data_IF_756210082300
#
_entry.id   IF_756210082300
#
_cell.length_a   1.000
_cell.length_b   1.000
_cell.length_c   1.000
_cell.angle_alpha   90.00
_cell.angle_beta   90.00
_cell.angle_gamma   90.00
#
_symmetry.space_group_name_H-M   'P 1'
#
loop_
_entity.id
_entity.type
_entity.pdbx_description
1 polymer ?
#
# COMPACT_ATOMS: atom_id res chain seq x y z
N UNK A 1 -7.72 -2.07 -9.42
CA UNK A 1 -7.39 -1.60 -7.92
C UNK A 1 -8.78 -0.08 -7.98
N UNK A 2 -8.27 1.07 -8.87
CA UNK A 2 -8.74 1.97 -8.54
C UNK A 2 -10.61 1.57 -8.60
N UNK A 3 -10.74 1.21 -9.74
CA UNK A 3 -12.16 0.68 -10.42
C UNK A 3 -12.86 -0.26 -9.27
N UNK A 4 -12.03 -0.36 -8.24
CA UNK A 4 -13.08 -1.54 -7.68
C UNK A 4 -13.37 -0.78 -6.11
N UNK A 5 -12.00 0.46 -6.23
CA UNK A 5 -12.29 1.50 -5.04
C UNK A 5 -13.57 2.72 -5.55
N UNK A 6 -13.88 2.47 -7.26
CA UNK A 6 -14.86 2.92 -7.38
C UNK A 6 -16.43 2.11 -7.54
N UNK A 7 -16.47 0.92 -7.54
CA UNK A 7 -17.45 -0.05 -7.55
C UNK A 7 -17.47 -0.35 -5.74
N UNK A 8 -16.60 -0.06 -4.87
CA UNK A 8 -17.00 -0.01 -3.18
C UNK A 8 -17.76 0.92 -2.29
N UNK A 9 -17.09 2.49 -3.42
CA UNK A 9 -18.01 3.15 -2.79
C UNK A 9 -19.28 3.57 -3.56
N UNK A 10 -19.44 3.27 -4.56
CA UNK A 10 -20.92 3.35 -5.35
C UNK A 10 -21.83 1.97 -4.31
N UNK A 11 -21.06 0.61 -4.39
CA UNK A 11 -21.86 -0.31 -3.46
C UNK A 11 -22.23 0.34 -2.12
N UNK A 12 -21.46 1.16 -1.14
CA UNK A 12 -21.37 1.86 0.26
C UNK A 12 -21.97 2.59 0.14
N UNK A 13 -22.76 3.37 -0.97
CA UNK A 13 -23.36 4.68 -0.69
C UNK A 13 -24.58 4.11 -1.34
N UNK A 14 -24.80 3.34 -2.17
CA UNK A 14 -26.08 2.46 -2.61
C UNK A 14 -26.80 2.14 -1.42
N UNK A 15 -26.33 0.55 -1.09
CA UNK A 15 -26.60 -0.02 0.11
C UNK A 15 -27.34 0.71 1.34
N UNK A 16 -26.46 1.56 1.65
CA UNK A 16 -26.93 2.72 2.90
C UNK A 16 -28.20 3.57 2.51
N UNK A 17 -27.99 4.07 1.84
CA UNK A 17 -29.07 5.44 1.11
C UNK A 17 -30.16 4.32 0.63
N UNK A 18 -30.58 3.26 0.52
CA UNK A 18 -31.65 2.64 0.36
C UNK A 18 -31.76 1.82 1.37
N UNK A 19 -31.27 1.82 2.21
CA UNK A 19 -31.53 0.96 3.69
C UNK A 19 -32.82 1.07 4.06
N UNK A 20 -33.51 1.99 4.16
CA UNK A 20 -34.99 2.84 5.22
C UNK A 20 -36.30 2.45 3.54
N UNK A 21 -36.97 1.39 3.57
CA UNK A 21 -38.12 0.88 2.78
C UNK A 21 -38.70 2.54 2.41
N UNK A 22 -38.96 3.15 3.58
CA UNK A 22 -39.81 4.63 3.30
C UNK A 22 -39.19 6.03 2.33
N UNK A 23 -38.15 5.51 2.03
CA UNK A 23 -37.94 6.44 1.09
C UNK A 23 -37.25 6.08 -0.31
N UNK A 24 -38.17 7.08 -1.02
CA UNK A 24 -37.67 6.72 -2.46
C UNK A 24 -36.29 6.18 -3.14
N UNK A 25 -36.15 5.69 -3.96
CA UNK A 25 -34.96 4.22 -4.25
C UNK A 25 -33.83 5.63 -5.11
N UNK A 26 -32.56 5.68 -4.56
CA UNK A 26 -31.76 6.36 -4.58
C UNK A 26 -30.83 5.62 -5.89
N UNK A 27 -30.83 6.37 -6.87
CA UNK A 27 -29.43 5.69 -8.21
C UNK A 27 -27.89 6.21 -7.88
N UNK A 28 -27.52 5.39 -7.46
CA UNK A 28 -26.04 5.97 -6.87
C UNK A 28 -25.30 5.22 -8.15
N UNK A 29 -24.49 6.31 -9.06
CA UNK A 29 -23.60 5.79 -10.35
C UNK A 29 -22.50 6.08 -10.08
N UNK A 30 -21.04 5.56 -11.00
CA UNK A 30 -19.77 5.86 -10.97
C UNK A 30 -19.56 6.79 -12.65
N UNK A 31 -19.46 7.99 -12.58
CA UNK A 31 -19.17 8.29 -13.94
C UNK A 31 -19.61 10.20 -14.23
N UNK A 32 -18.62 10.58 -15.02
CA UNK A 32 -18.88 12.34 -14.99
C UNK A 32 -20.32 12.78 -14.90
N UNK A 33 -20.53 13.75 -14.01
CA UNK A 33 -21.55 14.90 -13.97
C UNK A 33 -22.22 15.24 -15.23
N UNK A 34 -22.02 15.45 -16.09
CA UNK A 34 -21.87 15.66 -17.91
C UNK A 34 -23.65 15.59 -18.20
N UNK A 35 -23.74 16.30 -19.34
CA UNK A 35 -25.33 16.42 -20.05
C UNK A 35 -25.63 14.51 -20.07
N UNK A 36 -25.06 13.89 -19.88
CA UNK A 36 -25.51 12.26 -20.15
C UNK A 36 -26.13 12.28 -18.88
N UNK A 37 -25.21 12.52 -18.03
CA UNK A 37 -25.58 12.36 -16.37
C UNK A 37 -26.96 13.37 -16.19
N UNK A 38 -26.97 14.27 -16.34
CA UNK A 38 -28.39 15.07 -16.08
C UNK A 38 -29.96 14.59 -16.96
N UNK A 39 -29.52 14.27 -18.43
CA UNK A 39 -30.78 13.47 -19.10
C UNK A 39 -30.82 12.10 -18.17
N UNK A 40 -29.99 11.42 -17.72
CA UNK A 40 -30.21 9.99 -16.79
C UNK A 40 -30.97 10.39 -15.55
N UNK A 41 -30.45 11.17 -14.91
CA UNK A 41 -31.41 11.67 -13.73
C UNK A 41 -33.20 11.85 -14.15
N UNK A 42 -33.05 12.75 -15.07
CA UNK A 42 -34.31 13.15 -15.89
C UNK A 42 -34.76 12.25 -16.24
N UNK A 43 -34.47 11.44 -16.64
CA UNK A 43 -34.97 10.38 -17.28
C UNK A 43 -35.45 9.08 -16.61
N UNK A 44 -35.00 8.84 -15.11
CA UNK A 44 -35.22 8.01 -14.39
C UNK A 44 -36.33 8.46 -13.03
N UNK A 45 -36.77 10.05 -12.86
CA UNK A 45 -37.19 10.47 -12.34
C UNK A 45 -37.43 10.47 -10.99
N UNK A 46 -35.83 9.73 -10.80
CA UNK A 46 -35.79 9.52 -9.21
C UNK A 46 -34.48 10.56 -8.61
N UNK A 47 -34.46 10.63 -7.38
CA UNK A 47 -33.04 11.17 -7.07
C UNK A 47 -31.87 10.14 -7.24
N UNK A 48 -30.98 10.79 -7.56
CA UNK A 48 -29.57 10.38 -8.09
C UNK A 48 -28.38 11.17 -6.98
N UNK A 49 -27.03 9.93 -6.81
CA UNK A 49 -25.60 10.48 -6.17
C UNK A 49 -24.78 10.13 -7.31
N UNK A 50 -23.75 11.21 -7.57
CA UNK A 50 -22.90 11.00 -8.34
C UNK A 50 -21.79 10.85 -7.95
N UNK A 51 -20.96 9.95 -8.00
CA UNK A 51 -19.36 9.35 -7.26
C UNK A 51 -18.39 9.45 -8.38
N UNK A 52 -17.75 10.95 -8.56
CA UNK A 52 -16.69 11.29 -9.65
C UNK A 52 -15.30 11.20 -9.15
N UNK A 53 -14.37 9.95 -10.12
CA UNK A 53 -13.07 10.24 -9.77
C UNK A 53 -12.38 11.56 -10.83
N UNK A 54 -12.16 12.39 -9.70
CA UNK A 54 -11.95 13.58 -10.57
C UNK A 54 -10.74 14.13 -10.50
N UNK A 55 -9.29 13.15 -9.76
CA UNK A 55 -8.12 13.65 -9.92
C UNK A 55 -7.54 12.61 -9.24
N UNK A 56 -6.29 11.79 -9.45
CA UNK A 56 -5.54 11.35 -8.79
C UNK A 56 -3.85 11.83 -8.94
N UNK A 57 -3.53 11.82 -7.60
CA UNK A 57 -1.88 12.38 -7.54
C UNK A 57 -1.03 11.10 -6.41
N UNK A 58 0.11 11.38 -6.42
CA UNK A 58 0.85 10.71 -6.16
C UNK A 58 0.69 10.87 -4.30
N UNK A 59 0.49 10.43 -3.33
CA UNK A 59 1.02 10.62 -1.97
C UNK A 59 2.13 10.85 -1.89
N UNK A 60 3.01 11.41 -1.02
CA UNK A 60 3.87 11.90 -0.97
C UNK A 60 4.38 12.18 0.28
N UNK A 61 2.96 12.35 1.09
CA UNK A 61 3.61 12.42 3.01
C UNK A 61 3.88 10.83 3.43
N UNK A 62 3.35 10.12 2.79
CA UNK A 62 3.71 8.60 3.68
C UNK A 62 4.56 7.77 2.83
N UNK A 63 5.45 8.43 2.19
CA UNK A 63 6.60 8.04 1.22
C UNK A 63 8.05 7.00 2.23
N UNK A 64 7.55 6.13 3.02
CA UNK A 64 8.53 5.83 4.12
C UNK A 64 10.15 5.78 3.50
N UNK A 65 11.20 5.94 4.09
CA UNK A 65 12.22 5.97 3.67
C UNK A 65 13.15 4.65 3.67
N UNK A 66 12.19 3.45 4.19
CA UNK A 66 12.48 2.45 4.56
C UNK A 66 12.64 1.61 2.93
N UNK A 67 13.57 2.03 2.19
CA UNK A 67 14.47 1.05 0.88
C UNK A 67 14.75 0.05 1.02
N UNK A 68 14.37 -0.60 2.39
CA UNK A 68 15.55 -1.71 3.09
C UNK A 68 15.06 -3.33 3.09
N UNK A 69 13.86 -3.54 2.44
CA UNK A 69 13.03 -4.45 1.93
C UNK A 69 14.11 -5.27 0.64
N UNK A 70 15.10 -5.99 0.53
CA UNK A 70 15.64 -6.52 -0.84
C UNK A 70 14.36 -7.87 -1.60
N UNK A 71 13.66 -7.18 -2.18
CA UNK A 71 12.88 -7.93 -3.38
C UNK A 71 11.51 -7.11 -3.13
N UNK A 72 11.02 -6.64 -2.11
CA UNK A 72 9.41 -6.30 -2.56
C UNK A 72 9.51 -4.46 -2.13
N UNK A 73 9.11 -3.80 -3.65
CA UNK A 73 9.19 -2.68 -3.09
C UNK A 73 8.56 -2.29 -2.56
N UNK A 74 8.44 -1.33 -2.40
CA UNK A 74 7.27 -0.10 -1.45
C UNK A 74 6.06 -0.07 -2.27
N UNK A 75 5.05 0.01 -1.94
CA UNK A 75 3.28 0.11 -2.97
C UNK A 75 3.70 2.07 -3.17
N UNK A 76 3.38 1.26 -4.32
CA UNK A 76 3.17 3.08 -5.02
C UNK A 76 1.34 4.18 -4.59
N UNK A 77 1.59 4.88 -3.68
CA UNK A 77 0.61 5.41 -2.60
C UNK A 77 0.13 6.45 -3.56
N UNK A 78 -1.38 6.42 -3.85
CA UNK A 78 -2.08 7.52 -5.01
C UNK A 78 -3.13 7.67 -3.99
N UNK A 79 -3.36 9.08 -4.01
CA UNK A 79 -4.37 10.02 -3.18
C UNK A 79 -5.41 10.35 -4.80
N UNK A 80 -6.70 9.38 -4.79
CA UNK A 80 -7.38 9.25 -5.62
C UNK A 80 -9.02 10.43 -4.55
N UNK A 81 -9.15 11.28 -5.64
CA UNK A 81 -10.10 12.90 -5.76
C UNK A 81 -11.22 12.30 -5.95
N UNK A 82 -12.12 12.22 -5.35
CA UNK A 82 -13.57 12.02 -5.95
C UNK A 82 -14.41 13.23 -5.40
N UNK A 83 -15.11 13.85 -6.13
CA UNK A 83 -16.58 14.29 -6.59
C UNK A 83 -17.86 13.52 -6.28
N UNK A 84 -18.49 13.97 -5.16
CA UNK A 84 -19.49 13.11 -4.77
C UNK A 84 -20.97 14.72 -4.88
N UNK A 85 -21.70 14.54 -5.56
CA UNK A 85 -22.92 15.08 -5.56
C UNK A 85 -24.60 14.58 -6.08
N UNK A 86 -25.21 15.27 -5.33
CA UNK A 86 -26.28 14.98 -5.62
C UNK A 86 -27.37 15.59 -6.04
N UNK A 87 -28.29 14.56 -6.78
CA UNK A 87 -29.22 14.82 -7.97
C UNK A 87 -30.54 14.71 -7.62
N UNK A 88 -31.69 15.74 -8.37
CA UNK A 88 -32.58 15.41 -7.90
C UNK A 88 -33.88 15.90 -9.47
N UNK A 89 -34.47 14.72 -9.94
CA UNK A 89 -35.32 15.78 -11.49
C UNK A 89 -36.04 16.81 -10.97
N UNK A 90 -35.97 17.76 -12.13
CA UNK A 90 -36.56 19.19 -11.77
C UNK A 90 -37.54 18.89 -12.60
N UNK A 91 -38.48 17.66 -12.99
CA UNK A 91 -39.52 17.29 -13.10
C UNK A 91 -40.50 16.61 -12.28
N UNK A 92 -39.81 16.72 -10.67
CA UNK A 92 -40.64 15.56 -9.87
C UNK A 92 -41.57 16.64 -9.33
N UNK A 93 -43.34 16.32 -9.08
CA UNK A 93 -43.89 17.54 -9.07
C UNK A 93 -44.36 17.17 -7.40
N UNK A 94 -44.09 16.13 -6.82
CA UNK A 94 -43.88 15.58 -5.25
C UNK A 94 -42.81 16.85 -4.71
N UNK A 95 -41.37 16.95 -5.16
CA UNK A 95 -40.62 17.74 -5.01
C UNK A 95 -41.15 19.37 -5.09
N UNK A 96 -41.21 19.84 -3.64
CA UNK A 96 -41.61 21.02 -4.00
C UNK A 96 -40.25 22.12 -3.96
N UNK A 97 -38.64 21.88 -3.31
CA UNK A 97 -38.05 22.13 -3.52
C UNK A 97 -36.54 21.77 -3.65
N UNK A 98 -36.29 21.15 -5.03
CA UNK A 98 -35.34 19.95 -5.48
C UNK A 98 -33.57 20.14 -4.72
N UNK A 99 -33.41 21.08 -4.62
CA UNK A 99 -32.16 22.04 -3.43
C UNK A 99 -31.86 21.54 -2.43
N UNK A 100 -33.34 21.74 -1.69
CA UNK A 100 -33.35 20.98 -0.32
C UNK A 100 -32.94 19.52 -0.35
N UNK A 101 -33.55 18.97 -0.82
CA UNK A 101 -33.32 17.19 -1.11
C UNK A 101 -31.90 17.06 -1.48
N UNK A 102 -31.08 17.93 -2.27
CA UNK A 102 -29.88 17.34 -2.98
C UNK A 102 -29.11 17.73 -1.99
N UNK A 103 -29.21 18.74 -1.13
CA UNK A 103 -28.27 19.18 0.15
C UNK A 103 -28.61 18.13 1.42
N UNK A 104 -30.06 17.42 1.53
CA UNK A 104 -30.02 16.40 2.69
C UNK A 104 -29.14 15.46 1.89
N UNK A 105 -29.34 14.87 1.15
CA UNK A 105 -29.18 14.06 0.42
C UNK A 105 -27.59 14.02 0.20
N UNK A 106 -26.96 14.88 -0.36
CA UNK A 106 -25.39 14.94 0.13
C UNK A 106 -24.82 15.20 1.74
N UNK A 107 -25.95 15.53 2.67
CA UNK A 107 -25.75 15.62 3.79
C UNK A 107 -25.34 14.03 4.15
N UNK A 108 -26.04 13.07 3.91
CA UNK A 108 -26.25 11.58 4.02
C UNK A 108 -24.99 11.40 3.68
N UNK A 109 -24.58 11.43 2.68
CA UNK A 109 -23.18 10.39 1.61
C UNK A 109 -22.36 11.02 2.56
N UNK A 110 -22.26 12.28 3.35
CA UNK A 110 -20.90 12.63 4.12
C UNK A 110 -21.32 11.82 5.77
N UNK A 111 -21.96 11.60 5.70
CA UNK A 111 -22.18 10.85 7.57
C UNK A 111 -22.03 9.40 7.25
N UNK A 112 -22.45 8.76 5.70
CA UNK A 112 -22.53 7.80 5.79
C UNK A 112 -20.67 7.25 5.47
N UNK A 113 -20.24 8.04 4.60
CA UNK A 113 -18.64 8.21 4.61
C UNK A 113 -17.64 8.19 5.90
N UNK A 114 -18.54 9.06 6.88
CA UNK A 114 -17.57 9.37 8.33
C UNK A 114 -18.07 8.31 8.92
N UNK A 115 -19.00 7.45 8.95
CA UNK A 115 -19.57 6.45 9.89
C UNK A 115 -18.25 4.99 9.19
N UNK A 116 -17.79 5.21 8.26
CA UNK A 116 -17.33 4.11 7.25
C UNK A 116 -15.46 4.54 7.08
N UNK A 117 -14.92 5.35 7.59
CA UNK A 117 -13.99 6.23 7.38
C UNK A 117 -13.50 5.31 8.79
N UNK A 118 -11.65 5.19 8.60
CA UNK A 118 -11.44 4.56 7.02
C UNK A 118 -12.11 3.67 6.42
N UNK A 119 -12.09 3.96 5.32
CA UNK A 119 -12.82 2.46 3.72
C UNK A 119 -11.98 1.75 4.43
N UNK A 120 -12.72 -0.06 3.96
CA UNK A 120 -11.64 -0.95 4.25
C UNK A 120 -12.66 -2.14 3.52
N UNK A 121 -12.92 -2.57 2.88
CA UNK A 121 -13.75 -3.65 1.80
C UNK A 121 -13.93 -4.94 2.62
N UNK A 122 -13.63 -5.16 3.41
CA UNK A 122 -14.13 -6.25 4.39
C UNK A 122 -15.20 -5.63 5.30
N UNK A 123 -14.95 -4.57 5.98
CA UNK A 123 -16.26 -3.68 6.19
C UNK A 123 -17.45 -3.52 5.83
N UNK A 124 -16.82 -2.68 4.46
CA UNK A 124 -18.42 -2.66 3.51
C UNK A 124 -19.18 -3.69 2.85
N UNK A 125 -18.18 -4.88 2.56
CA UNK A 125 -19.11 -5.94 1.99
C UNK A 125 -19.57 -7.04 3.11
N UNK A 126 -19.44 -6.82 4.10
CA UNK A 126 -20.12 -7.34 4.78
C UNK A 126 -21.31 -8.45 4.55
N UNK A 127 -21.92 -9.87 5.07
CA UNK A 127 -20.57 -10.57 5.29
C UNK A 127 -19.55 -11.28 4.37
N UNK A 128 -19.47 -11.06 3.12
CA UNK A 128 -18.24 -11.64 2.32
C UNK A 128 -18.38 -10.60 1.28
N UNK A 129 -17.25 -10.31 1.03
CA UNK A 129 -16.52 -9.45 0.07
C UNK A 129 -16.45 -9.88 -1.25
N UNK A 130 -16.77 -9.33 -2.41
CA UNK A 130 -16.59 -10.21 -3.69
C UNK A 130 -14.74 -10.36 -3.56
N UNK A 131 -14.71 -11.26 -5.09
CA UNK A 131 -13.40 -10.33 -5.30
C UNK A 131 -12.68 -9.50 -5.42
N UNK A 132 -12.17 -8.82 -3.96
CA UNK A 132 -11.40 -7.54 -4.91
C UNK A 132 -9.71 -7.61 -4.76
N UNK A 133 -9.14 -6.99 -4.99
CA UNK A 133 -7.64 -6.57 -4.75
C UNK A 133 -6.99 -6.96 -2.84
N UNK A 134 -6.33 -7.92 -2.83
CA UNK A 134 -6.21 -7.82 -1.20
C UNK A 134 -5.49 -6.58 -0.07
N UNK A 135 -4.67 -5.87 -0.63
CA UNK A 135 -4.73 -4.61 -0.38
C UNK A 135 -6.03 -3.32 0.03
N UNK A 136 -6.79 -3.68 -0.70
CA UNK A 136 -8.80 -2.76 -0.19
C UNK A 136 -9.09 -4.27 1.21
N UNK A 137 -9.15 -5.37 1.08
CA UNK A 137 -9.74 -6.49 2.34
C UNK A 137 -8.46 -5.71 3.64
N UNK A 138 -7.08 -6.22 3.27
CA UNK A 138 -6.44 -6.12 4.45
C UNK A 138 -6.07 -4.96 5.07
N UNK A 139 -6.19 -3.75 4.59
CA UNK A 139 -5.92 -2.23 4.96
C UNK A 139 -6.97 -1.76 5.27
N UNK A 140 -6.76 -0.50 6.66
CA UNK A 140 -7.83 0.54 6.36
C UNK A 140 -7.37 1.61 5.89
N UNK A 141 -7.81 2.00 4.39
CA UNK A 141 -7.82 2.87 3.57
C UNK A 141 -7.54 4.51 4.33
N UNK A 142 -6.73 5.33 4.36
CA UNK A 142 -6.66 6.67 4.92
C UNK A 142 -7.85 7.37 4.14
N UNK A 143 -8.58 7.80 4.90
CA UNK A 143 -9.75 8.70 3.76
C UNK A 143 -10.11 10.03 4.37
N UNK A 144 -10.23 11.00 3.88
CA UNK A 144 -10.50 12.62 4.06
C UNK A 144 -11.56 12.62 3.90
N UNK A 145 -12.53 13.49 4.56
CA UNK A 145 -13.86 13.36 3.84
C UNK A 145 -14.26 15.21 4.00
N UNK A 146 -14.81 15.74 2.97
CA UNK A 146 -14.46 17.37 3.38
C UNK A 146 -13.51 17.74 3.79
N UNK A 147 -12.32 18.21 3.07
CA UNK A 147 -10.79 18.35 3.83
C UNK A 147 -11.43 19.88 3.98
N UNK A 148 -10.23 20.70 4.60
CA UNK A 148 -10.60 22.09 4.65
C UNK A 148 -10.71 22.74 3.45
N UNK A 149 -9.31 22.17 2.60
CA UNK A 149 -8.61 22.75 1.75
C UNK A 149 -9.81 22.65 0.53
N UNK A 150 -10.41 21.67 0.59
CA UNK A 150 -11.70 21.96 -0.63
C UNK A 150 -11.27 20.89 -1.67
N UNK A 151 -11.23 20.85 -3.17
CA UNK A 151 -11.00 20.50 -3.93
C UNK A 151 -10.42 22.06 -5.09
N UNK A 152 -9.55 22.15 -4.80
CA UNK A 152 -8.71 23.55 -5.46
C UNK A 152 -8.86 23.70 -6.79
N UNK A 153 -9.59 23.03 -7.84
CA UNK A 153 -9.93 22.91 -9.29
C UNK A 153 -11.50 22.56 -9.47
N UNK A 154 -12.76 22.89 -8.63
CA UNK A 154 -13.49 22.54 -8.72
C UNK A 154 -14.43 23.45 -9.55
N UNK A 155 -14.15 24.75 -9.56
CA UNK A 155 -14.05 25.63 -10.41
C UNK A 155 -14.19 25.46 -12.08
N UNK A 156 -12.83 25.40 -12.27
CA UNK A 156 -12.50 24.68 -13.34
C UNK A 156 -12.95 23.43 -13.95
N UNK A 157 -13.21 22.88 -12.99
CA UNK A 157 -13.61 21.19 -13.05
C UNK A 157 -15.47 22.04 -13.79
N UNK A 158 -16.23 22.40 -12.92
CA UNK A 158 -17.41 22.67 -13.49
C UNK A 158 -17.25 23.50 -14.85
N UNK A 159 -16.25 24.46 -14.73
CA UNK A 159 -16.47 24.96 -16.36
C UNK A 159 -16.26 23.90 -17.26
N UNK A 160 -15.20 23.12 -17.10
CA UNK A 160 -14.73 22.13 -18.00
C UNK A 160 -15.75 20.67 -18.74
N UNK A 161 -16.66 20.90 -17.77
CA UNK A 161 -17.57 19.95 -18.27
C UNK A 161 -18.87 20.71 -19.75
N UNK A 162 -18.81 21.74 -20.13
CA UNK A 162 -19.60 22.11 -21.31
C UNK A 162 -19.99 23.57 -20.86
N UNK A 163 -20.99 23.97 -21.84
CA UNK A 163 -21.89 24.95 -21.76
C UNK A 163 -22.84 24.54 -21.33
N UNK A 164 -23.62 25.53 -20.37
CA UNK A 164 -25.16 25.39 -19.64
C UNK A 164 -24.77 23.60 -18.53
N UNK A 165 -23.45 23.62 -18.30
CA UNK A 165 -23.19 22.91 -16.68
C UNK A 165 -23.60 23.53 -15.67
N UNK A 166 -24.62 23.83 -15.21
CA UNK A 166 -25.04 24.31 -13.61
C UNK A 166 -23.86 24.03 -12.38
N UNK A 167 -23.27 25.21 -12.00
CA UNK A 167 -22.65 24.56 -10.73
C UNK A 167 -23.27 23.88 -9.53
N UNK A 168 -22.62 22.95 -9.08
CA UNK A 168 -23.37 21.85 -8.25
C UNK A 168 -22.60 21.88 -6.74
N UNK A 169 -23.26 21.65 -5.70
CA UNK A 169 -22.56 21.43 -4.68
C UNK A 169 -22.05 20.58 -4.74
N UNK A 170 -20.72 19.73 -4.29
CA UNK A 170 -20.26 18.10 -4.32
C UNK A 170 -19.15 18.13 -2.88
N UNK A 171 -19.45 17.33 -2.37
CA UNK A 171 -18.60 16.70 -1.66
C UNK A 171 -17.13 16.48 -2.45
N UNK A 172 -15.76 16.70 -1.89
CA UNK A 172 -14.83 16.17 -2.03
C UNK A 172 -14.49 14.73 -0.50
N UNK A 173 -14.34 14.04 -1.40
CA UNK A 173 -13.63 12.60 -0.86
C UNK A 173 -12.13 12.32 -1.23
N UNK A 174 -11.04 12.64 -0.34
CA UNK A 174 -9.36 11.82 -0.64
C UNK A 174 -9.41 10.54 -0.22
N UNK A 175 -8.99 9.35 -0.81
CA UNK A 175 -8.79 7.65 -0.20
C UNK A 175 -7.41 7.61 -0.61
N UNK A 176 -6.61 7.40 0.22
CA UNK A 176 -5.12 7.15 -0.28
C UNK A 176 -5.08 5.19 -0.58
N UNK A 177 -4.72 5.07 -2.07
CA UNK A 177 -4.56 3.51 -2.41
C UNK A 177 -2.87 3.14 -2.10
N UNK A 178 -2.66 1.72 -1.85
CA UNK A 178 -1.33 1.28 -2.16
C UNK A 178 -1.71 0.11 -3.45
N UNK A 179 -0.92 1.11 -4.56
CA UNK A 179 -0.89 0.51 -5.49
C UNK A 179 0.57 -0.35 -5.71
N UNK A 180 0.19 -1.82 -5.66
CA UNK A 180 1.39 -2.84 -5.58
C UNK A 180 2.33 -2.46 -7.05
N UNK A 181 3.58 -2.32 -6.56
CA UNK A 181 4.39 -2.37 -8.22
C UNK A 181 4.71 -4.17 -7.98
N UNK A 182 5.44 -3.78 -9.34
CA UNK A 182 5.87 -5.18 -9.79
C UNK A 182 7.22 -5.82 -8.99
N UNK A 183 7.33 -6.81 -8.65
CA UNK A 183 8.54 -7.47 -8.65
C UNK A 183 9.90 -6.92 -9.02
N UNK A 184 10.57 -6.59 -8.81
CA UNK A 184 12.13 -6.38 -9.09
C UNK A 184 12.91 -7.87 -9.28
N UNK A 185 12.96 -8.17 -10.50
CA UNK A 185 14.33 -9.34 -10.34
C UNK A 185 15.52 -8.55 -9.46
N UNK A 186 15.93 -8.84 -8.13
CA UNK A 186 17.08 -8.84 -7.08
C UNK A 186 18.02 -9.64 -7.71
N UNK A 187 19.56 -9.03 -7.97
CA UNK A 187 20.74 -9.70 -8.61
C UNK A 187 21.00 -10.33 -7.43
N UNK A 188 21.93 -11.31 -7.03
CA UNK A 188 22.50 -12.17 -6.67
C UNK A 188 22.76 -11.51 -5.19
N UNK A 189 22.31 -11.35 -3.81
CA UNK A 189 23.44 -10.44 -2.91
C UNK A 189 24.37 -10.72 -2.98
N UNK A 190 24.87 -9.33 -2.45
CA UNK A 190 26.43 -8.85 -2.61
C UNK A 190 26.63 -9.66 -1.43
N UNK A 191 27.48 -10.45 -1.54
CA UNK A 191 28.49 -11.41 -0.18
C UNK A 191 29.47 -11.33 0.43
N UNK A 192 30.29 -10.37 -0.80
CA UNK A 192 31.51 -9.74 -0.03
C UNK A 192 31.92 -8.27 -0.57
N UNK A 193 31.76 -7.33 0.36
CA UNK A 193 32.27 -5.86 0.04
C UNK A 193 33.67 -5.81 0.45
N UNK A 194 34.94 -5.31 -0.39
CA UNK A 194 36.07 -5.05 -0.37
C UNK A 194 36.19 -3.44 -0.36
N UNK A 195 36.49 -3.18 1.21
CA UNK A 195 36.49 -1.57 1.07
C UNK A 195 38.25 -1.12 1.66
N UNK A 196 39.35 -0.39 1.11
CA UNK A 196 40.45 -0.11 0.87
C UNK A 196 40.46 1.84 1.56
N UNK A 197 41.08 1.33 2.36
CA UNK A 197 41.25 3.23 2.62
C UNK A 197 42.59 3.56 2.52
N UNK A 198 41.85 4.65 1.59
CA UNK A 198 43.60 5.49 0.76
C UNK A 198 43.33 6.89 2.13
N UNK A 199 44.62 7.06 2.58
CA UNK A 199 45.84 6.73 2.44
C UNK A 199 46.78 5.96 3.75
N UNK A 200 45.88 4.99 3.76
CA UNK A 200 46.65 3.63 4.79
C UNK A 200 46.62 2.61 3.88
N UNK A 201 47.30 1.07 4.88
CA UNK A 201 47.48 -0.30 3.89
C UNK A 201 46.47 -1.22 4.48
N UNK A 202 45.07 -0.37 5.14
CA UNK A 202 44.40 -1.20 5.87
C UNK A 202 43.23 -1.62 5.06
N UNK A 203 42.77 -2.83 4.60
CA UNK A 203 41.84 -3.46 3.72
C UNK A 203 41.01 -4.11 4.60
N UNK A 204 39.53 -3.58 4.56
CA UNK A 204 38.64 -4.12 5.59
C UNK A 204 37.51 -5.11 4.31
N UNK A 205 37.26 -6.07 4.75
CA UNK A 205 36.09 -7.10 4.12
C UNK A 205 34.52 -7.35 4.80
N UNK A 206 34.05 -7.15 4.41
CA UNK A 206 32.70 -6.99 4.81
C UNK A 206 32.00 -8.52 4.07
N UNK A 207 31.28 -9.50 4.78
CA UNK A 207 31.22 -10.72 4.67
C UNK A 207 29.41 -11.33 4.67
N UNK A 208 28.74 -12.07 3.82
CA UNK A 208 27.43 -12.00 4.45
C UNK A 208 27.45 -13.75 3.50
N UNK A 209 26.72 -14.71 4.06
CA UNK A 209 26.28 -15.82 3.31
C UNK A 209 24.91 -16.13 4.06
N UNK A 210 24.32 -17.26 3.73
CA UNK A 210 23.43 -17.86 4.36
C UNK A 210 23.58 -19.10 4.59
N UNK A 211 22.81 -19.41 6.08
CA UNK A 211 22.95 -20.65 6.32
C UNK A 211 21.40 -21.53 6.09
N UNK A 212 21.48 -22.74 5.84
CA UNK A 212 20.52 -23.73 5.62
C UNK A 212 20.75 -25.05 5.83
N UNK A 213 19.65 -25.69 6.09
CA UNK A 213 20.01 -27.25 6.14
C UNK A 213 20.16 -27.99 5.09
N UNK A 214 20.20 -29.33 5.78
CA UNK A 214 20.62 -30.07 4.69
C UNK A 214 19.71 -30.54 3.88
N UNK A 215 17.72 -29.67 3.79
CA UNK A 215 16.69 -29.81 3.02
C UNK A 215 16.75 -28.84 1.93
N UNK A 216 18.03 -27.65 2.13
CA UNK A 216 18.18 -25.95 1.10
C UNK A 216 17.22 -25.23 2.34
N UNK A 217 16.21 -25.56 3.40
CA UNK A 217 15.75 -24.77 3.96
C UNK A 217 16.47 -23.25 4.70
N UNK A 218 15.87 -22.31 5.03
CA UNK A 218 16.51 -21.62 5.95
C UNK A 218 16.63 -21.58 7.54
N UNK A 219 17.86 -21.45 7.89
CA UNK A 219 17.94 -21.56 9.41
C UNK A 219 17.84 -20.08 10.34
N UNK A 220 16.98 -19.68 10.91
CA UNK A 220 16.49 -18.06 11.22
C UNK A 220 17.26 -18.50 12.58
N UNK A 221 17.58 -17.27 13.11
CA UNK A 221 18.26 -16.57 14.49
C UNK A 221 19.30 -18.14 15.07
N UNK A 222 20.18 -18.19 14.10
CA UNK A 222 21.06 -19.04 14.27
C UNK A 222 22.64 -17.70 15.16
N UNK A 223 23.17 -18.23 15.53
CA UNK A 223 24.25 -17.26 16.12
C UNK A 223 25.50 -17.94 15.52
N UNK A 224 25.85 -16.69 14.65
CA UNK A 224 27.24 -17.21 13.45
C UNK A 224 28.48 -16.39 14.19
N UNK A 225 29.57 -17.12 14.40
CA UNK A 225 30.55 -16.17 15.19
C UNK A 225 31.85 -16.61 13.96
N UNK A 226 32.45 -15.55 14.21
CA UNK A 226 33.77 -15.29 13.76
C UNK A 226 35.18 -15.66 14.25
N UNK A 227 35.57 -17.12 14.15
CA UNK A 227 36.77 -16.60 14.98
C UNK A 227 38.39 -17.22 14.22
N UNK A 228 39.10 -16.47 15.12
CA UNK A 228 40.41 -16.61 14.75
C UNK A 228 41.21 -18.36 14.27
N UNK A 229 41.78 -18.59 13.55
CA UNK A 229 41.75 -19.87 13.11
C UNK A 229 42.86 -20.66 13.79
N UNK A 230 43.38 -19.77 14.30
CA UNK A 230 45.18 -20.13 14.91
C UNK A 230 44.33 -20.11 16.34
N UNK A 231 44.08 -19.23 17.49
CA UNK A 231 43.71 -18.45 18.31
C UNK A 231 42.19 -19.49 19.38
N UNK A 232 41.55 -19.77 18.42
CA UNK A 232 39.88 -19.89 18.24
C UNK A 232 39.12 -18.62 19.31
N UNK A 233 39.62 -17.92 19.23
CA UNK A 233 38.98 -16.08 19.33
C UNK A 233 38.27 -15.72 18.80
N UNK A 234 37.24 -15.71 19.53
CA UNK A 234 36.34 -14.92 18.77
C UNK A 234 36.39 -13.48 18.27
N UNK A 235 35.82 -13.15 17.20
CA UNK A 235 36.00 -11.93 16.82
C UNK A 235 35.01 -11.07 16.51
N UNK A 236 34.22 -11.64 15.69
CA UNK A 236 32.84 -11.04 15.35
C UNK A 236 31.53 -12.04 15.39
N UNK A 237 30.52 -11.57 15.93
CA UNK A 237 29.75 -12.53 16.04
C UNK A 237 28.06 -11.27 15.57
N UNK A 238 27.05 -12.19 14.73
CA UNK A 238 25.71 -12.20 14.56
C UNK A 238 24.55 -13.52 14.69
N UNK A 239 23.54 -12.64 13.93
CA UNK A 239 22.37 -13.98 13.93
C UNK A 239 22.04 -13.76 12.60
N UNK A 240 21.18 -15.11 12.18
CA UNK A 240 20.70 -15.21 11.10
C UNK A 240 19.54 -14.56 10.86
N UNK A 241 19.37 -14.03 10.23
CA UNK A 241 18.02 -13.83 9.87
C UNK A 241 16.49 -14.33 9.37
N UNK A 242 15.32 -13.98 9.31
CA UNK A 242 14.49 -15.04 9.23
C UNK A 242 14.17 -15.94 7.62
N UNK A 243 15.56 -15.57 6.61
CA UNK A 243 16.13 -15.86 5.53
C UNK A 243 16.83 -16.57 5.50
N UNK A 244 17.60 -16.40 6.73
CA UNK A 244 19.22 -17.36 7.16
C UNK A 244 19.95 -16.99 6.56
N UNK A 245 19.99 -15.44 6.35
CA UNK A 245 21.07 -14.49 5.79
C UNK A 245 21.57 -14.27 7.38
N UNK A 246 23.38 -13.87 6.73
CA UNK A 246 23.91 -13.03 7.84
C UNK A 246 25.59 -12.59 7.33
N UNK A 247 24.95 -11.16 8.25
CA UNK A 247 26.54 -10.57 7.66
C UNK A 247 27.38 -9.75 8.92
N UNK A 248 29.07 -9.85 8.28
CA UNK A 248 29.84 -9.57 9.50
C UNK A 248 30.69 -8.78 8.94
N UNK A 249 30.89 -7.84 9.67
CA UNK A 249 31.69 -6.52 8.88
C UNK A 249 33.21 -6.20 10.15
N UNK A 250 33.54 -5.56 8.61
CA UNK A 250 35.71 -5.22 9.64
C UNK A 250 36.19 -6.15 9.85
N UNK A 251 36.43 -6.87 8.76
CA UNK A 251 37.19 -8.05 9.05
C UNK A 251 38.60 -7.91 8.12
N UNK A 252 39.39 -7.88 8.99
CA UNK A 252 40.79 -7.99 8.37
C UNK A 252 41.06 -9.02 7.46
N UNK A 253 41.71 -9.16 6.30
CA UNK A 253 42.08 -10.14 4.71
C UNK A 253 42.91 -11.24 5.69
N UNK A 254 42.68 -12.38 5.71
CA UNK A 254 42.97 -13.59 6.52
C UNK A 254 42.34 -14.71 6.41
N UNK A 255 42.76 -15.78 7.07
CA UNK A 255 42.06 -17.28 7.70
C UNK A 255 41.12 -17.24 8.19
N UNK A 256 40.54 -17.67 8.70
CA UNK A 256 39.20 -17.38 9.83
C UNK A 256 38.74 -19.13 9.99
N UNK A 257 37.73 -18.62 10.94
CA UNK A 257 36.69 -20.10 11.19
C UNK A 257 35.05 -19.40 11.14
N UNK A 258 34.23 -19.62 10.62
CA UNK A 258 32.86 -19.52 10.90
C UNK A 258 32.48 -20.60 11.74
N UNK A 259 32.07 -20.62 12.89
CA UNK A 259 31.23 -21.19 14.15
C UNK A 259 29.91 -20.91 13.94
N UNK A 260 28.58 -21.36 13.47
CA UNK A 260 27.47 -21.62 13.30
C UNK A 260 26.71 -22.71 14.40
N UNK A 261 25.54 -21.62 15.09
CA UNK A 261 24.96 -22.74 16.41
C UNK A 261 23.55 -22.35 16.44
N UNK A 262 22.79 -23.68 16.19
CA UNK A 262 21.42 -23.36 16.65
C UNK A 262 20.53 -23.24 17.46
N UNK A 263 19.46 -22.85 17.92
CA UNK A 263 19.45 -22.77 19.59
C UNK A 263 18.78 -24.57 19.85
N UNK A 264 18.58 -25.43 18.89
CA UNK A 264 18.36 -26.49 19.16
C UNK A 264 19.97 -27.55 19.16
N UNK A 265 21.22 -26.81 19.56
CA UNK A 265 21.70 -27.52 19.71
C UNK A 265 22.78 -27.76 18.60
N UNK A 266 22.07 -27.35 17.67
CA UNK A 266 23.48 -27.99 16.46
C UNK A 266 24.53 -27.19 16.05
N UNK A 267 25.73 -28.16 15.90
CA UNK A 267 26.82 -27.32 15.92
C UNK A 267 27.97 -27.24 14.32
N UNK A 268 28.57 -26.12 13.75
CA UNK A 268 28.98 -26.04 12.90
C UNK A 268 30.15 -25.26 12.76
N UNK A 269 31.32 -25.86 12.20
CA UNK A 269 32.88 -25.25 12.66
C UNK A 269 32.86 -25.20 10.82
N UNK A 270 33.26 -24.16 9.74
CA UNK A 270 33.92 -24.12 8.80
C UNK A 270 35.13 -23.39 8.35
N UNK A 271 36.17 -23.90 7.97
CA UNK A 271 37.62 -22.71 7.84
C UNK A 271 36.71 -22.19 6.95
N UNK A 272 37.13 -20.83 6.67
CA UNK A 272 37.04 -19.88 5.74
C UNK A 272 38.54 -18.52 5.06
N UNK A 273 38.40 -18.60 4.23
CA UNK A 273 39.63 -17.51 3.89
C UNK A 273 38.46 -16.38 3.42
N UNK A 274 39.09 -15.09 4.05
CA UNK A 274 38.48 -13.90 4.28
C UNK A 274 39.32 -12.62 2.67
N UNK A 275 39.56 -12.31 1.82
CA UNK A 275 38.07 -12.13 0.91
C UNK A 275 38.42 -14.37 0.83
N UNK A 276 36.84 -14.52 0.38
CA UNK A 276 37.31 -16.38 -0.62
C UNK A 276 37.30 -15.83 -1.69
N UNK A 277 38.17 -16.80 -2.41
CA UNK A 277 38.08 -16.97 -3.82
C UNK A 277 36.73 -16.78 -4.86
N UNK A 278 36.00 -17.47 -4.03
CA UNK A 278 34.68 -17.90 -4.93
C UNK A 278 33.86 -16.45 -4.34
N UNK A 279 33.72 -15.69 -3.59
CA UNK A 279 32.82 -14.79 -2.67
C UNK A 279 32.08 -15.12 -2.59
N UNK A 280 31.77 -16.63 -1.96
CA UNK A 280 30.62 -16.93 -1.01
C UNK A 280 31.33 -17.64 0.18
N UNK A 281 30.08 -16.97 1.24
CA UNK A 281 30.54 -17.75 2.73
C UNK A 281 29.05 -18.49 2.79
N UNK A 282 28.14 -19.55 2.02
CA UNK A 282 27.17 -19.87 2.10
C UNK A 282 27.38 -21.21 3.23
N UNK A 283 26.54 -21.49 4.19
CA UNK A 283 27.07 -22.54 5.07
C UNK A 283 25.80 -23.71 5.29
N UNK A 284 25.91 -24.95 4.97
CA UNK A 284 25.02 -26.35 5.70
C UNK A 284 25.35 -26.55 6.82
N UNK A 285 24.24 -26.70 7.85
CA UNK A 285 24.18 -27.40 8.75
C UNK A 285 23.50 -28.74 8.63
N UNK A 286 24.32 -29.76 9.26
CA UNK A 286 24.01 -31.34 8.95
C UNK A 286 22.67 -31.65 10.12
#
# INVERSE_FOLDING_TARGET
MINQLDEMLAHLLSTRLNDDPTVPTIDVLVRPPDDAWRAFVSANARPAVNVYLAEVREDREQRSSAANNLGDPEPFRVDCHYLISAWVPSSDPTIGTPTIVEDWLLGECLRILADQAPINASRIYAPAAPPVDPSLVDNDLRTEIAPPEGYTNLGDFWTGLGQGNIWHPAAHLTVTLPLQRSPRPVGPPVTTLHTTFIPGPESFVHIGGRLKNLAGAAVPGAWIELEDSVTGAALRATRTDESGRFQLYDIAEGDYRIHARTEDGADLVVPVAVPSASGRYDLVMA
#
